data_IF_081961442023
#
_entry.id   IF_081961442023
#
_cell.length_a   1.000
_cell.length_b   1.000
_cell.length_c   1.000
_cell.angle_alpha   90.00
_cell.angle_beta   90.00
_cell.angle_gamma   90.00
#
_symmetry.space_group_name_H-M   'P 1'
#
loop_
_entity.id
_entity.type
_entity.pdbx_description
1 polymer ?
#
# COMPACT_ATOMS: atom_id res chain seq x y z
N UNK A 1 8.08 1.86 19.09
CA UNK A 1 7.30 1.21 18.21
C UNK A 1 5.14 1.14 18.38
N UNK A 2 5.37 2.82 18.05
CA UNK A 2 4.20 2.95 18.14
C UNK A 2 3.73 2.69 16.79
N UNK A 3 2.66 1.58 16.34
CA UNK A 3 2.31 1.68 15.06
C UNK A 3 2.01 2.80 14.29
N UNK A 4 2.63 3.45 13.45
CA UNK A 4 2.45 4.38 12.48
C UNK A 4 1.12 4.57 11.96
N UNK A 5 -0.41 3.57 12.11
CA UNK A 5 -0.82 3.68 12.00
C UNK A 5 -2.40 3.58 13.61
N UNK A 6 -1.77 3.28 14.38
CA UNK A 6 -2.42 2.71 15.37
C UNK A 6 -2.00 3.68 16.77
N UNK A 7 -2.59 4.90 17.03
CA UNK A 7 -2.38 5.53 18.26
C UNK A 7 -3.50 4.55 19.21
N UNK A 8 -3.52 3.95 20.21
CA UNK A 8 -3.60 2.94 21.23
C UNK A 8 -4.88 3.76 21.86
N UNK A 9 -4.48 5.31 22.28
CA UNK A 9 -5.34 6.07 23.36
C UNK A 9 -6.33 6.45 22.43
N UNK A 10 -6.39 6.83 21.02
CA UNK A 10 -7.67 7.49 20.51
C UNK A 10 -8.33 6.68 19.58
N UNK A 11 -8.10 5.52 19.22
CA UNK A 11 -9.22 4.58 18.34
C UNK A 11 -8.65 3.52 18.85
N UNK A 12 -8.97 2.47 19.36
CA UNK A 12 -8.71 1.34 19.33
C UNK A 12 -9.08 0.06 18.31
N UNK A 13 -10.03 0.60 17.34
CA UNK A 13 -11.03 0.12 16.16
C UNK A 13 -10.25 0.34 14.99
N UNK A 14 -11.02 -0.66 14.43
CA UNK A 14 -10.46 -0.11 12.68
C UNK A 14 -11.11 1.22 12.35
N UNK A 15 -10.18 2.22 11.98
CA UNK A 15 -10.84 3.92 11.55
C UNK A 15 -11.20 3.33 10.35
N UNK A 16 -12.33 4.15 9.83
CA UNK A 16 -12.54 3.44 8.53
C UNK A 16 -12.30 4.77 7.21
N UNK A 17 -12.50 4.32 6.27
CA UNK A 17 -11.96 5.26 5.03
C UNK A 17 -10.53 5.02 4.81
N UNK A 18 -9.85 3.73 4.00
CA UNK A 18 -8.54 4.07 3.76
C UNK A 18 -8.06 4.71 2.38
N UNK A 19 -9.04 5.02 1.49
CA UNK A 19 -8.27 6.26 0.59
C UNK A 19 -9.76 6.78 -0.19
N UNK A 20 -9.48 8.59 -0.18
CA UNK A 20 -10.64 9.04 -0.91
C UNK A 20 -10.35 9.67 -2.19
N UNK A 21 -11.43 10.35 -2.88
CA UNK A 21 -11.62 10.60 -3.68
C UNK A 21 -12.64 11.80 -3.97
N UNK A 22 -12.74 12.85 -4.76
CA UNK A 22 -13.60 13.55 -4.90
C UNK A 22 -14.98 13.11 -4.22
N UNK A 23 -15.46 14.16 -3.76
CA UNK A 23 -16.84 13.51 -3.15
C UNK A 23 -17.95 14.82 -2.97
N UNK A 24 -17.96 16.05 -2.99
CA UNK A 24 -18.45 16.94 -2.95
C UNK A 24 -19.81 17.55 -4.43
N UNK A 25 -20.41 17.24 -3.98
CA UNK A 25 -21.83 17.94 -5.11
C UNK A 25 -21.19 19.05 -5.58
N UNK A 26 -20.31 20.36 -5.10
CA UNK A 26 -20.40 21.49 -6.00
C UNK A 26 -19.03 21.20 -6.46
N UNK A 27 -18.40 20.05 -6.41
CA UNK A 27 -17.35 19.98 -7.53
C UNK A 27 -17.44 18.45 -8.27
N UNK A 28 -18.99 18.13 -8.02
CA UNK A 28 -18.87 17.00 -8.36
C UNK A 28 -18.51 16.37 -9.70
N UNK A 29 -19.42 14.87 -10.39
CA UNK A 29 -18.95 14.51 -11.61
C UNK A 29 -20.50 14.33 -12.02
N UNK A 30 -19.92 15.03 -13.45
CA UNK A 30 -21.10 14.68 -14.31
C UNK A 30 -21.88 14.07 -14.81
N UNK A 31 -23.13 13.62 -14.87
CA UNK A 31 -23.73 12.26 -14.90
C UNK A 31 -24.65 12.47 -16.13
N UNK A 32 -25.11 11.57 -17.36
CA UNK A 32 -26.04 11.79 -17.93
C UNK A 32 -27.18 11.01 -17.76
N UNK A 33 -28.57 11.41 -17.40
CA UNK A 33 -29.70 10.73 -16.61
C UNK A 33 -30.11 10.69 -18.20
N UNK A 34 -31.12 9.51 -18.31
CA UNK A 34 -32.07 9.22 -19.57
C UNK A 34 -33.43 8.76 -19.47
N UNK A 35 -33.56 8.23 -17.74
CA UNK A 35 -34.43 7.32 -17.69
C UNK A 35 -35.35 8.40 -16.67
N UNK A 36 -35.11 9.31 -15.85
CA UNK A 36 -36.16 9.90 -14.68
C UNK A 36 -35.71 11.23 -14.95
N UNK A 37 -34.78 12.10 -15.21
CA UNK A 37 -34.19 13.14 -14.83
C UNK A 37 -33.42 13.58 -16.91
N UNK A 38 -34.21 13.28 -18.06
CA UNK A 38 -33.40 13.92 -18.91
C UNK A 38 -32.26 14.71 -18.77
N UNK A 39 -30.96 14.41 -18.83
CA UNK A 39 -30.10 15.63 -19.05
C UNK A 39 -28.79 15.39 -18.38
N UNK A 40 -27.71 16.42 -18.37
CA UNK A 40 -26.98 16.37 -17.31
C UNK A 40 -26.92 17.02 -16.02
N UNK A 41 -26.62 16.09 -15.07
CA UNK A 41 -26.56 16.23 -13.94
C UNK A 41 -25.22 16.43 -13.02
N UNK A 42 -25.20 17.15 -12.14
CA UNK A 42 -23.86 16.72 -11.02
C UNK A 42 -23.76 16.01 -9.46
N UNK A 43 -23.49 15.30 -9.83
CA UNK A 43 -23.52 14.26 -8.29
C UNK A 43 -22.05 14.23 -7.54
N UNK A 44 -22.30 14.06 -6.13
CA UNK A 44 -21.55 14.16 -5.40
C UNK A 44 -21.75 12.59 -4.49
N UNK A 45 -20.84 13.00 -2.85
CA UNK A 45 -20.99 11.89 -2.20
C UNK A 45 -19.93 11.12 -2.37
N UNK A 46 -19.82 10.45 -1.25
CA UNK A 46 -18.91 9.47 -1.14
C UNK A 46 -19.45 8.12 -2.04
N UNK A 47 -20.38 8.12 -2.31
CA UNK A 47 -20.79 6.62 -3.63
C UNK A 47 -20.24 7.30 -5.15
N UNK A 48 -20.29 8.68 -5.03
CA UNK A 48 -19.24 8.98 -6.37
C UNK A 48 -17.96 8.63 -6.23
N UNK A 49 -17.19 8.90 -5.17
CA UNK A 49 -15.56 8.36 -4.46
C UNK A 49 -15.48 6.86 -4.65
N UNK A 50 -16.72 6.50 -4.10
CA UNK A 50 -16.30 4.76 -4.44
C UNK A 50 -16.12 3.90 -5.91
N UNK A 51 -17.28 4.53 -7.00
CA UNK A 51 -16.98 4.50 -8.21
C UNK A 51 -15.81 4.76 -8.61
N UNK A 52 -15.36 6.33 -8.47
CA UNK A 52 -13.86 6.18 -9.11
C UNK A 52 -12.92 5.15 -8.14
N UNK A 53 -12.42 5.05 -6.72
CA UNK A 53 -11.58 4.43 -6.27
C UNK A 53 -11.76 3.15 -7.14
N UNK A 54 -13.07 2.50 -7.24
CA UNK A 54 -13.45 0.99 -7.70
C UNK A 54 -12.86 1.41 -9.40
N UNK A 55 -12.83 2.22 -10.33
CA UNK A 55 -12.36 2.77 -11.39
C UNK A 55 -10.56 2.01 -11.50
N UNK A 56 -10.07 3.36 -10.29
CA UNK A 56 -8.88 3.16 -9.95
C UNK A 56 -8.64 1.49 -10.44
N UNK A 57 -8.61 0.34 -8.96
CA UNK A 57 -8.32 -0.69 -8.85
C UNK A 57 -9.00 -1.45 -10.49
N UNK A 58 -9.84 -1.33 -11.23
CA UNK A 58 -10.05 -1.57 -12.21
C UNK A 58 -8.95 -1.51 -13.11
N UNK A 59 -8.62 -0.41 -13.33
CA UNK A 59 -7.24 0.08 -14.02
C UNK A 59 -6.17 -0.11 -14.00
N UNK A 60 -5.52 -0.60 -12.22
CA UNK A 60 -4.36 -1.87 -12.03
C UNK A 60 -5.14 -3.40 -12.27
N UNK A 61 -5.91 -3.56 -12.15
CA UNK A 61 -6.34 -4.70 -12.81
C UNK A 61 -6.06 -5.49 -14.38
N UNK A 62 -6.89 -4.11 -15.16
CA UNK A 62 -6.30 -4.33 -16.31
C UNK A 62 -4.71 -3.99 -16.96
N UNK A 63 -4.02 -3.75 -16.33
CA UNK A 63 -2.08 -3.66 -16.25
C UNK A 63 -1.85 -4.86 -15.86
N UNK A 64 -3.03 -5.78 -15.44
CA UNK A 64 -2.51 -7.34 -14.86
C UNK A 64 -1.22 -7.33 -13.50
N UNK A 65 -1.59 -5.91 -13.16
CA UNK A 65 -0.77 -6.15 -11.95
C UNK A 65 -1.43 -5.68 -10.49
N UNK A 66 -2.97 -6.01 -10.53
CA UNK A 66 -3.79 -5.91 -9.54
C UNK A 66 -2.78 -6.31 -8.48
N UNK A 67 -2.89 -5.28 -6.93
CA UNK A 67 -2.47 -5.30 -6.27
C UNK A 67 -4.03 -5.05 -4.65
N UNK A 68 -4.93 -6.41 -4.66
CA UNK A 68 -6.05 -6.29 -4.34
C UNK A 68 -6.06 -7.17 -2.47
N UNK A 69 -5.01 -6.51 -2.21
CA UNK A 69 -4.73 -6.71 -0.36
C UNK A 69 -4.85 -5.43 -0.03
N UNK A 70 -5.91 -5.52 1.24
CA UNK A 70 -5.86 -4.09 1.40
C UNK A 70 -4.11 -3.78 2.20
N UNK A 71 -4.11 -4.53 3.04
CA UNK A 71 -2.97 -4.16 3.59
C UNK A 71 -1.52 -3.74 3.01
N UNK A 72 -1.50 -3.82 1.67
CA UNK A 72 -0.83 -3.54 0.54
C UNK A 72 -1.07 -1.69 0.83
N UNK A 73 -2.02 -1.19 0.94
CA UNK A 73 -2.16 0.01 1.07
C UNK A 73 -1.42 0.78 2.28
N UNK A 74 -1.21 0.03 3.28
CA UNK A 74 -0.65 0.35 4.19
C UNK A 74 0.84 -0.26 4.78
N UNK A 75 1.99 -0.18 3.97
CA UNK A 75 3.25 -0.28 3.72
C UNK A 75 4.20 0.33 4.50
N UNK A 76 4.55 0.62 5.76
CA UNK A 76 5.88 1.49 6.07
C UNK A 76 6.93 1.96 4.85
N UNK A 77 7.17 2.91 4.86
CA UNK A 77 8.68 2.76 3.51
C UNK A 77 9.80 2.18 4.64
N UNK A 78 9.85 1.05 3.86
CA UNK A 78 11.49 0.13 4.20
C UNK A 78 12.59 1.55 4.78
N UNK A 79 12.66 2.58 4.40
CA UNK A 79 13.60 3.24 4.62
C UNK A 79 13.48 4.13 5.57
N UNK A 80 12.22 4.27 6.43
CA UNK A 80 12.08 4.85 7.85
C UNK A 80 11.30 6.24 7.57
N UNK A 81 11.21 6.27 6.22
CA UNK A 81 10.24 7.35 5.59
C UNK A 81 8.99 7.44 6.68
N UNK A 82 8.05 8.18 6.99
CA UNK A 82 6.77 8.82 7.60
C UNK A 82 5.94 9.21 6.68
N UNK A 83 5.88 8.60 5.26
CA UNK A 83 5.09 9.65 4.53
C UNK A 83 3.89 8.56 3.51
N UNK A 84 3.07 9.58 2.81
CA UNK A 84 2.00 8.52 2.33
C UNK A 84 2.43 7.06 1.26
N UNK A 85 1.60 6.25 1.39
CA UNK A 85 2.26 5.45 0.78
C UNK A 85 2.07 5.93 -1.08
N UNK A 86 3.18 5.03 -1.70
CA UNK A 86 3.43 5.70 -2.85
C UNK A 86 2.66 5.45 -3.57
N UNK A 87 2.29 6.94 -4.92
CA UNK A 87 0.95 6.45 -5.48
C UNK A 87 -0.18 7.23 -4.66
N UNK A 88 -0.22 7.65 -3.33
CA UNK A 88 -1.25 8.47 -2.95
C UNK A 88 -1.10 9.99 -2.58
N UNK A 89 -1.64 10.98 -2.50
CA UNK A 89 -1.75 12.14 -2.12
C UNK A 89 -2.51 12.54 -0.71
N UNK A 90 -1.80 12.77 0.35
CA UNK A 90 -2.53 13.01 1.40
C UNK A 90 -3.18 14.50 1.11
N UNK A 91 -4.67 14.48 1.92
CA UNK A 91 -5.32 15.98 2.06
C UNK A 91 -5.52 16.43 3.62
N UNK A 92 -4.45 17.55 3.52
CA UNK A 92 -3.62 17.94 4.19
C UNK A 92 -4.87 19.28 5.54
N UNK A 93 -5.92 19.59 4.64
CA UNK A 93 -7.02 20.51 5.74
C UNK A 93 -8.64 19.69 5.06
N UNK A 94 -8.90 20.52 6.36
CA UNK A 94 -10.45 20.16 5.98
C UNK A 94 -11.30 19.03 7.05
N UNK A 95 -12.35 19.39 7.51
CA UNK A 95 -12.84 18.08 8.51
C UNK A 95 -14.17 17.79 8.41
N UNK A 96 -14.09 16.23 8.66
CA UNK A 96 -15.74 16.02 8.40
C UNK A 96 -17.05 16.34 9.46
N UNK A 97 -16.35 16.59 10.92
CA UNK A 97 -16.98 16.97 12.33
C UNK A 97 -15.71 16.92 12.94
N UNK A 98 -16.34 18.26 14.34
CA UNK A 98 -15.63 18.08 15.17
C UNK A 98 -15.65 17.39 16.03
N UNK A 99 -14.11 16.54 16.12
CA UNK A 99 -13.77 16.01 17.35
C UNK A 99 -12.40 16.10 17.48
N UNK A 100 -11.58 16.96 16.99
CA UNK A 100 -10.22 17.94 17.50
C UNK A 100 -8.62 16.80 17.14
N UNK A 101 -8.91 16.04 16.49
CA UNK A 101 -7.57 15.56 16.47
C UNK A 101 -8.09 14.28 15.03
N UNK A 102 -6.66 13.92 14.36
CA UNK A 102 -6.69 13.40 13.06
C UNK A 102 -8.03 12.33 12.52
N UNK A 103 -8.81 11.89 13.44
CA UNK A 103 -10.19 11.56 13.19
C UNK A 103 -11.02 12.02 12.18
N UNK A 104 -11.27 13.41 12.83
CA UNK A 104 -11.97 14.32 12.23
C UNK A 104 -11.42 15.41 11.39
N UNK A 105 -10.28 15.62 11.64
CA UNK A 105 -9.58 17.28 10.86
C UNK A 105 -8.23 16.89 9.88
N UNK A 106 -8.23 16.59 8.70
CA UNK A 106 -6.84 16.30 7.83
C UNK A 106 -5.62 16.70 7.99
N UNK A 107 -6.14 18.72 8.46
CA UNK A 107 -4.77 19.16 9.10
C UNK A 107 -4.02 18.63 10.60
N UNK A 108 -4.35 17.24 11.32
CA UNK A 108 -3.93 16.50 11.86
C UNK A 108 -3.79 15.14 11.10
N UNK A 109 -2.73 14.55 10.92
CA UNK A 109 -2.22 13.37 10.25
C UNK A 109 -1.43 12.66 11.19
N UNK A 110 -1.35 11.39 11.19
CA UNK A 110 -0.91 10.61 11.45
C UNK A 110 1.04 10.51 10.61
N UNK A 111 1.78 10.05 11.37
CA UNK A 111 3.59 10.31 10.78
C UNK A 111 2.58 9.59 9.14
N UNK A 112 2.23 8.70 9.06
CA UNK A 112 1.95 7.98 7.50
C UNK A 112 1.02 8.92 7.05
N UNK A 113 0.96 9.96 6.77
CA UNK A 113 -0.07 10.71 6.26
C UNK A 113 -1.73 10.37 6.33
N UNK A 114 -2.30 9.55 7.28
CA UNK A 114 -3.34 8.84 7.69
C UNK A 114 -4.32 10.31 8.45
N UNK A 115 -5.14 10.33 7.87
CA UNK A 115 -6.69 11.29 8.78
C UNK A 115 -7.51 10.76 8.31
N UNK A 116 -8.98 10.42 9.88
CA UNK A 116 -10.14 9.94 9.33
C UNK A 116 -10.88 10.05 8.19
N UNK A 117 -10.64 11.78 7.84
CA UNK A 117 -11.63 12.55 7.18
C UNK A 117 -11.28 12.02 5.12
N UNK A 118 -9.87 11.53 5.07
CA UNK A 118 -9.06 11.03 3.69
C UNK A 118 -8.96 9.85 3.82
N UNK A 119 -8.50 9.09 4.90
CA UNK A 119 -7.86 8.00 4.89
C UNK A 119 -5.83 8.29 4.70
N UNK A 120 -5.45 7.53 4.21
CA UNK A 120 -4.09 8.13 3.26
C UNK A 120 -4.15 8.56 2.06
N UNK A 121 -5.52 9.42 1.38
CA UNK A 121 -5.25 10.80 0.60
C UNK A 121 -5.66 9.91 -0.55
N UNK A 122 -5.67 10.93 -1.81
CA UNK A 122 -6.26 10.36 -2.80
C UNK A 122 -5.45 9.61 -3.95
N UNK A 123 -5.69 8.89 -5.00
CA UNK A 123 -5.05 8.04 -5.83
C UNK A 123 -4.20 9.35 -6.89
N UNK A 124 -2.92 9.22 -7.16
CA UNK A 124 -2.31 9.88 -8.24
C UNK A 124 -1.77 8.52 -9.09
N UNK A 125 -2.83 8.53 -10.18
CA UNK A 125 -2.69 6.84 -10.85
C UNK A 125 -3.29 5.72 -10.16
N UNK A 126 -2.67 5.06 -10.64
CA UNK A 126 -2.83 3.31 -10.03
C UNK A 126 -1.76 2.72 -9.52
N UNK A 127 -0.71 3.51 -8.75
CA UNK A 127 0.46 3.08 -8.26
C UNK A 127 0.21 2.11 -7.04
N UNK A 128 -0.46 2.94 -6.44
CA UNK A 128 -0.49 2.44 -5.06
C UNK A 128 -1.34 1.15 -5.13
N UNK A 129 -2.20 0.74 -5.72
CA UNK A 129 -3.29 0.11 -6.18
C UNK A 129 -2.45 -1.36 -7.25
N UNK A 130 -1.31 -1.21 -7.51
CA UNK A 130 -0.50 -2.36 -8.01
C UNK A 130 0.57 -3.18 -7.18
N UNK A 131 1.17 -4.12 -7.60
CA UNK A 131 1.69 -5.32 -6.69
C UNK A 131 3.28 -3.87 -7.34
N UNK A 132 3.64 -3.64 -6.35
CA UNK A 132 4.92 -3.20 -6.16
C UNK A 132 5.94 -4.24 -6.55
N UNK A 133 6.56 -4.10 -7.21
CA UNK A 133 7.62 -5.27 -7.24
C UNK A 133 8.77 -5.12 -6.18
N UNK A 134 8.22 -4.87 -4.75
CA UNK A 134 8.90 -5.16 -3.86
C UNK A 134 9.10 -6.88 -3.70
N UNK A 135 10.52 -7.04 -4.62
CA UNK A 135 11.36 -8.09 -4.47
C UNK A 135 11.70 -8.49 -3.03
N UNK A 136 10.47 -9.61 -2.43
CA UNK A 136 11.32 -9.92 -0.78
C UNK A 136 12.67 -10.41 -1.07
N UNK A 137 13.12 -9.55 -0.23
CA UNK A 137 15.05 -9.78 -0.10
C UNK A 137 14.71 -11.80 0.23
N UNK A 138 15.90 -12.26 -0.54
CA UNK A 138 15.87 -13.73 -0.59
C UNK A 138 17.14 -14.33 -1.59
N UNK A 139 17.49 -15.63 -1.05
CA UNK A 139 18.54 -15.79 -1.70
C UNK A 139 18.25 -17.49 -1.65
N UNK A 140 18.78 -18.26 -3.04
CA UNK A 140 19.59 -19.65 -3.21
C UNK A 140 20.54 -19.87 -2.80
N UNK A 141 20.56 -21.54 -2.36
CA UNK A 141 21.75 -22.46 -2.03
C UNK A 141 21.95 -23.13 -3.30
N UNK A 142 22.88 -23.57 -3.61
CA UNK A 142 23.56 -24.48 -4.18
C UNK A 142 24.79 -25.07 -4.23
N UNK A 143 25.41 -26.43 -4.08
CA UNK A 143 26.30 -27.09 -3.76
C UNK A 143 27.29 -27.85 -5.25
N UNK A 144 28.22 -27.91 -5.55
CA UNK A 144 28.96 -28.66 -6.51
C UNK A 144 30.37 -29.25 -6.19
N UNK A 145 29.98 -30.34 -6.47
CA UNK A 145 29.23 -31.53 -6.63
C UNK A 145 28.26 -31.75 -5.46
N UNK A 146 26.54 -32.48 -5.80
CA UNK A 146 26.12 -32.58 -4.97
C UNK A 146 26.25 -33.40 -4.16
N UNK A 147 26.90 -34.49 -4.52
CA UNK A 147 27.17 -35.61 -3.43
C UNK A 147 29.30 -36.20 -4.12
N UNK A 148 30.11 -36.83 -2.84
CA UNK A 148 30.92 -37.41 -3.59
C UNK A 148 30.87 -38.52 -2.23
N UNK A 149 31.85 -39.89 -3.16
CA UNK A 149 32.59 -40.73 -1.73
C UNK A 149 33.95 -40.40 -1.44
N UNK A 150 34.20 -40.63 -0.13
CA UNK A 150 35.55 -40.25 0.29
C UNK A 150 35.99 -41.27 1.39
N UNK A 151 37.14 -41.74 0.47
CA UNK A 151 37.86 -42.84 1.38
C UNK A 151 38.20 -42.33 2.66
N UNK A 152 38.45 -43.13 3.76
CA UNK A 152 39.31 -43.07 5.13
C UNK A 152 40.70 -42.21 4.56
N UNK A 153 40.34 -41.33 5.77
CA UNK A 153 42.01 -40.34 5.56
C UNK A 153 42.10 -39.18 4.39
N UNK A 154 40.65 -39.68 3.50
CA UNK A 154 41.25 -38.35 2.54
C UNK A 154 40.35 -37.14 2.52
N UNK A 155 40.10 -35.90 1.90
CA UNK A 155 39.65 -34.27 2.02
C UNK A 155 39.07 -34.55 0.79
N UNK A 156 37.91 -34.25 0.59
CA UNK A 156 36.99 -33.18 -0.37
C UNK A 156 36.89 -32.15 -0.29
N UNK A 157 36.30 -31.10 -1.75
CA UNK A 157 35.35 -29.96 -1.31
C UNK A 157 34.38 -29.77 -1.99
N UNK A 158 33.86 -29.37 -1.66
CA UNK A 158 32.48 -28.49 -2.01
C UNK A 158 31.86 -27.21 -2.48
N UNK A 159 31.75 -26.17 -3.30
CA UNK A 159 31.44 -25.65 -3.54
C UNK A 159 30.15 -24.59 -3.38
N UNK A 160 29.82 -24.55 -2.44
CA UNK A 160 28.87 -23.53 -2.19
C UNK A 160 28.93 -22.33 -2.86
N UNK A 161 27.01 -22.25 -3.80
CA UNK A 161 26.99 -20.87 -4.52
C UNK A 161 25.70 -20.25 -3.71
N UNK A 162 26.00 -19.05 -3.54
CA UNK A 162 24.63 -18.15 -2.83
C UNK A 162 24.03 -17.51 -4.09
N UNK A 163 23.08 -17.64 -4.50
CA UNK A 163 22.59 -16.26 -5.23
C UNK A 163 21.32 -15.85 -4.65
N UNK A 164 21.91 -14.36 -4.48
CA UNK A 164 20.73 -13.19 -3.65
C UNK A 164 20.17 -13.21 -5.13
N UNK A 165 18.61 -12.48 -4.39
CA UNK A 165 17.71 -12.25 -4.82
C UNK A 165 17.18 -10.67 -4.02
N UNK A 166 16.03 -10.09 -5.16
CA UNK A 166 15.07 -9.27 -4.67
C UNK A 166 16.20 -8.12 -3.99
N UNK A 167 17.17 -7.67 -4.24
CA UNK A 167 18.28 -7.02 -3.45
C UNK A 167 18.73 -7.13 -2.16
N UNK A 168 18.48 -8.85 -1.90
CA UNK A 168 19.57 -9.19 -0.37
C UNK A 168 20.48 -9.27 -0.21
N UNK A 169 20.97 -8.27 0.71
CA UNK A 169 22.43 -7.89 0.81
C UNK A 169 23.04 -7.94 2.38
N UNK A 170 22.32 -9.28 3.33
CA UNK A 170 22.37 -9.67 4.37
C UNK A 170 23.72 -11.28 4.24
N UNK A 171 24.28 -11.42 5.44
CA UNK A 171 24.90 -12.68 5.40
C UNK A 171 24.42 -13.92 5.41
N UNK A 172 25.08 -14.72 4.34
CA UNK A 172 24.61 -16.00 4.76
C UNK A 172 25.34 -17.48 5.18
N UNK A 173 25.15 -17.26 6.54
CA UNK A 173 26.30 -18.14 7.66
C UNK A 173 25.77 -19.61 7.60
N UNK A 174 27.13 -20.45 7.63
CA UNK A 174 27.57 -22.16 7.31
C UNK A 174 27.68 -21.84 8.59
N UNK A 175 26.97 -23.04 9.80
CA UNK A 175 27.57 -23.60 10.98
C UNK A 175 27.73 -25.38 10.95
N UNK A 176 29.03 -25.81 11.06
CA UNK A 176 28.81 -26.99 10.46
C UNK A 176 29.55 -27.90 11.89
#
# INVERSE_FOLDING_TARGET
DQNVYSLSGDCAGRQTGDVAAVADPSTGVAVYDTYSQSGWLVFGGTSVSTQIIGATYGLAAGSGTLQAAPGALYTDDASGGTGPTAGLVPVTSGSNTSCGDYLCDASDSLSSGYNGPTGLGTPYGVGAFMTSTSTSPGFGLSATPASATVTQGSATSYAVSVSPSGGFDGNVTLSV
#
